data_IF_933904660020
#
_entry.id   IF_933904660020
#
_cell.length_a   1.000
_cell.length_b   1.000
_cell.length_c   1.000
_cell.angle_alpha   90.00
_cell.angle_beta   90.00
_cell.angle_gamma   90.00
#
_symmetry.space_group_name_H-M   'P 1'
#
loop_
_entity.id
_entity.type
_entity.pdbx_description
1 polymer ?
#
# COMPACT_ATOMS: atom_id res chain seq x y z
N UNK A 1 -1.50 -19.05 11.01
CA UNK A 1 -1.40 -20.65 9.57
C UNK A 1 -3.22 -20.98 8.99
N UNK A 2 -3.33 -20.13 8.21
CA UNK A 2 -4.45 -21.09 7.29
C UNK A 2 -4.19 -20.84 5.94
N UNK A 3 -3.96 -22.39 5.68
CA UNK A 3 -3.94 -22.33 4.35
C UNK A 3 -5.01 -21.69 3.12
N UNK A 4 -4.83 -20.82 2.46
CA UNK A 4 -5.33 -20.68 1.03
C UNK A 4 -5.13 -21.24 -0.04
N UNK A 5 -5.61 -22.42 -0.29
CA UNK A 5 -5.81 -23.21 -1.79
C UNK A 5 -6.93 -22.33 -2.93
N UNK A 6 -6.36 -21.59 -3.82
CA UNK A 6 -7.63 -21.82 -4.73
C UNK A 6 -6.63 -21.30 -6.17
N UNK A 7 -6.82 -22.84 -7.22
CA UNK A 7 -6.35 -22.26 -8.25
C UNK A 7 -7.63 -22.10 -8.92
N UNK A 8 -7.64 -21.20 -10.45
CA UNK A 8 -8.41 -20.63 -10.77
C UNK A 8 -9.15 -22.16 -11.98
N UNK A 9 -10.39 -22.27 -11.69
CA UNK A 9 -11.76 -22.94 -12.51
C UNK A 9 -11.41 -22.26 -13.88
N UNK A 10 -11.15 -23.11 -15.22
CA UNK A 10 -11.57 -22.42 -16.35
C UNK A 10 -12.90 -23.50 -16.65
N UNK A 11 -13.87 -22.58 -16.98
CA UNK A 11 -14.95 -22.87 -17.39
C UNK A 11 -15.39 -22.93 -18.95
N UNK A 12 -15.47 -24.28 -19.45
CA UNK A 12 -15.48 -24.55 -20.68
C UNK A 12 -17.17 -24.43 -21.28
N UNK A 13 -18.08 -23.36 -21.82
CA UNK A 13 -19.59 -23.43 -21.99
C UNK A 13 -19.63 -24.22 -23.04
N UNK A 14 -20.08 -25.71 -23.27
CA UNK A 14 -20.91 -25.97 -24.88
C UNK A 14 -21.76 -25.64 -25.15
N UNK A 15 -21.71 -25.24 -26.61
CA UNK A 15 -23.31 -25.08 -27.35
C UNK A 15 -23.98 -26.28 -27.95
N UNK A 16 -25.07 -26.34 -27.41
CA UNK A 16 -26.05 -27.16 -28.00
C UNK A 16 -26.90 -26.65 -29.13
N UNK A 17 -27.28 -26.83 -30.22
CA UNK A 17 -27.61 -26.52 -31.34
C UNK A 17 -29.36 -27.23 -31.66
N UNK A 18 -30.21 -26.82 -31.33
CA UNK A 18 -31.82 -27.15 -31.79
C UNK A 18 -32.71 -26.47 -32.93
N UNK A 19 -32.85 -26.69 -34.06
CA UNK A 19 -33.39 -26.06 -34.60
C UNK A 19 -34.93 -26.34 -35.05
N UNK A 20 -35.53 -25.23 -34.96
CA UNK A 20 -37.08 -25.44 -35.13
C UNK A 20 -37.68 -24.16 -36.16
N UNK A 21 -38.11 -24.53 -36.91
CA UNK A 21 -38.67 -23.25 -38.37
C UNK A 21 -40.09 -22.93 -37.71
N UNK A 22 -39.73 -21.21 -37.26
CA UNK A 22 -40.59 -20.24 -37.12
C UNK A 22 -40.71 -19.34 -38.52
N UNK A 23 -42.15 -18.90 -38.32
CA UNK A 23 -42.72 -17.78 -39.41
C UNK A 23 -41.23 -16.30 -39.72
N UNK A 24 -41.34 -15.92 -40.06
CA UNK A 24 -40.21 -14.59 -40.47
C UNK A 24 -40.30 -13.48 -39.76
N UNK A 25 -42.07 -13.19 -39.41
CA UNK A 25 -41.62 -11.72 -38.38
C UNK A 25 -41.23 -12.44 -36.67
N UNK A 26 -41.63 -13.70 -36.12
CA UNK A 26 -41.08 -14.38 -34.85
C UNK A 26 -39.60 -14.30 -35.30
N UNK A 27 -39.29 -14.55 -36.13
CA UNK A 27 -37.79 -14.99 -36.25
C UNK A 27 -36.84 -13.37 -36.40
N UNK A 28 -37.25 -12.64 -36.56
CA UNK A 28 -36.81 -10.75 -36.52
C UNK A 28 -36.73 -10.84 -35.12
N UNK A 29 -37.85 -10.74 -34.73
CA UNK A 29 -38.01 -10.54 -32.72
C UNK A 29 -36.77 -11.58 -32.08
N UNK A 30 -36.98 -12.93 -31.95
CA UNK A 30 -36.18 -13.40 -31.61
C UNK A 30 -34.33 -13.35 -32.01
N UNK A 31 -33.98 -12.60 -33.32
CA UNK A 31 -32.63 -12.76 -33.56
C UNK A 31 -32.28 -11.33 -32.48
N UNK A 32 -33.04 -10.32 -32.86
CA UNK A 32 -32.73 -9.18 -31.82
C UNK A 32 -32.48 -9.42 -30.50
N UNK A 33 -33.60 -10.15 -30.19
CA UNK A 33 -33.38 -10.49 -28.46
C UNK A 33 -32.10 -11.25 -28.24
N UNK A 34 -32.05 -12.11 -29.23
CA UNK A 34 -30.35 -12.95 -29.10
C UNK A 34 -29.12 -11.69 -28.82
N UNK A 35 -28.95 -10.90 -30.17
CA UNK A 35 -28.40 -10.11 -30.12
C UNK A 35 -28.13 -9.26 -29.38
N UNK A 36 -29.12 -8.57 -28.77
CA UNK A 36 -29.21 -7.63 -27.32
C UNK A 36 -28.79 -8.82 -26.26
N UNK A 37 -29.40 -9.82 -26.25
CA UNK A 37 -28.60 -10.73 -24.93
C UNK A 37 -27.29 -11.11 -25.30
N UNK A 38 -26.63 -11.27 -26.34
CA UNK A 38 -25.16 -11.38 -26.70
C UNK A 38 -24.60 -9.88 -25.88
N UNK A 39 -24.63 -8.95 -26.25
CA UNK A 39 -24.83 -7.60 -26.32
C UNK A 39 -24.45 -7.63 -24.38
N UNK A 40 -25.42 -7.66 -23.68
CA UNK A 40 -25.56 -7.73 -22.16
C UNK A 40 -24.54 -8.72 -21.69
N UNK A 41 -24.59 -9.64 -21.78
CA UNK A 41 -23.76 -10.76 -21.50
C UNK A 41 -22.29 -10.20 -21.42
N UNK A 42 -21.85 -9.69 -22.96
CA UNK A 42 -20.35 -9.03 -23.09
C UNK A 42 -20.18 -7.79 -22.38
N UNK A 43 -21.56 -6.74 -22.05
CA UNK A 43 -21.06 -5.82 -21.19
C UNK A 43 -21.02 -6.13 -19.54
N UNK A 44 -21.36 -6.95 -19.14
CA UNK A 44 -21.56 -8.10 -18.17
C UNK A 44 -19.69 -8.33 -17.59
N UNK A 45 -19.88 -9.02 -18.08
CA UNK A 45 -18.17 -9.71 -18.86
C UNK A 45 -17.17 -8.75 -18.73
N UNK A 46 -17.22 -7.70 -19.25
CA UNK A 46 -16.42 -6.30 -19.10
C UNK A 46 -16.54 -5.85 -18.11
N UNK A 47 -17.42 -5.55 -17.63
CA UNK A 47 -17.64 -4.72 -16.33
C UNK A 47 -16.99 -5.68 -14.94
N UNK A 48 -17.18 -7.12 -15.11
CA UNK A 48 -16.26 -7.59 -13.89
C UNK A 48 -15.20 -7.79 -14.18
N UNK A 49 -14.63 -8.34 -15.56
CA UNK A 49 -13.30 -8.30 -15.63
C UNK A 49 -12.59 -6.80 -15.25
N UNK A 50 -13.22 -5.93 -15.58
CA UNK A 50 -12.38 -4.52 -15.04
C UNK A 50 -12.36 -4.07 -13.33
N UNK A 51 -13.21 -4.49 -12.80
CA UNK A 51 -13.80 -4.68 -11.14
C UNK A 51 -12.60 -4.98 -10.92
N UNK A 52 -12.66 -6.42 -11.05
CA UNK A 52 -11.31 -7.68 -10.60
C UNK A 52 -9.99 -6.75 -11.18
N UNK A 53 -9.53 -6.54 -12.36
CA UNK A 53 -8.71 -5.43 -12.83
C UNK A 53 -8.08 -4.11 -11.63
N UNK A 54 -8.89 -3.67 -11.28
CA UNK A 54 -9.37 -2.55 -10.55
C UNK A 54 -8.87 -3.05 -8.96
N UNK A 55 -9.27 -4.10 -8.46
CA UNK A 55 -9.07 -4.68 -7.48
C UNK A 55 -7.89 -5.10 -7.19
N UNK A 56 -7.12 -5.92 -8.33
CA UNK A 56 -5.58 -6.01 -8.30
C UNK A 56 -4.66 -5.31 -8.51
N UNK A 57 -5.21 -4.24 -8.74
CA UNK A 57 -4.52 -2.19 -8.45
C UNK A 57 -4.04 -2.17 -7.70
N UNK A 58 -5.52 -2.22 -6.75
CA UNK A 58 -5.71 -1.64 -5.61
C UNK A 58 -4.80 -2.29 -4.15
N UNK A 59 -4.61 -3.79 -4.57
CA UNK A 59 -4.15 -4.82 -3.96
C UNK A 59 -2.58 -4.68 -4.02
N UNK A 60 -2.10 -4.39 -5.27
CA UNK A 60 -0.70 -4.23 -5.30
C UNK A 60 -0.12 -2.85 -4.93
N UNK A 61 -1.00 -1.61 -4.79
CA UNK A 61 -0.38 -0.26 -4.10
C UNK A 61 -0.71 -0.80 -2.48
N UNK A 62 -1.25 -1.11 -1.81
CA UNK A 62 -1.01 -1.89 -0.63
C UNK A 62 -0.08 -2.58 -0.59
N UNK A 63 0.21 -3.61 -0.90
CA UNK A 63 1.48 -4.26 -0.90
C UNK A 63 2.73 -3.71 -1.27
N UNK A 64 2.61 -2.47 -2.01
CA UNK A 64 3.64 -1.73 -2.57
C UNK A 64 4.13 -0.83 -1.34
N UNK A 65 3.04 0.05 -0.69
CA UNK A 65 2.99 0.81 0.59
C UNK A 65 3.97 -0.17 2.10
N UNK A 66 2.96 -1.84 1.89
CA UNK A 66 3.94 -2.67 2.68
C UNK A 66 5.54 -2.20 3.02
N UNK A 67 6.41 -2.63 1.70
CA UNK A 67 7.00 -2.82 1.41
C UNK A 67 7.81 -1.87 2.03
N UNK A 68 7.50 -0.35 1.65
CA UNK A 68 8.01 0.52 2.16
C UNK A 68 8.37 1.26 3.31
N UNK A 69 7.27 0.79 4.00
CA UNK A 69 6.95 0.65 5.75
C UNK A 69 8.15 -0.36 6.26
N UNK A 70 8.49 -1.63 5.49
CA UNK A 70 8.76 -2.71 5.97
C UNK A 70 10.45 -2.31 5.39
N UNK A 71 10.76 -1.32 4.66
CA UNK A 71 12.55 -0.68 3.83
C UNK A 71 12.73 0.03 5.28
N UNK A 72 11.54 0.82 5.63
CA UNK A 72 11.40 1.92 6.66
C UNK A 72 12.75 1.69 8.27
N UNK A 73 12.15 0.62 8.70
CA UNK A 73 12.15 -0.28 9.62
C UNK A 73 13.14 -0.94 9.75
N UNK A 74 13.36 -1.93 8.18
CA UNK A 74 14.72 -1.94 8.68
C UNK A 74 16.07 -1.30 8.06
N UNK A 75 15.75 -0.23 7.49
CA UNK A 75 17.09 1.05 7.53
C UNK A 75 17.05 1.37 9.36
N UNK A 76 15.71 2.06 9.66
CA UNK A 76 16.12 2.12 11.69
C UNK A 76 16.36 0.86 12.40
N UNK A 77 16.17 -0.44 11.77
CA UNK A 77 16.88 -1.46 13.17
C UNK A 77 18.84 -1.41 12.40
N UNK A 78 18.78 -1.26 11.03
CA UNK A 78 20.21 -1.06 10.32
C UNK A 78 21.26 0.03 11.44
N UNK A 79 20.24 1.12 11.78
CA UNK A 79 21.13 2.07 12.41
C UNK A 79 20.89 1.95 13.92
N UNK A 80 20.45 1.55 14.55
CA UNK A 80 20.42 0.69 16.17
C UNK A 80 21.09 -0.34 16.18
N UNK A 81 21.53 -1.01 14.97
CA UNK A 81 22.70 -2.50 15.54
C UNK A 81 24.01 -1.56 14.89
N UNK A 82 24.18 -0.25 14.27
CA UNK A 82 25.46 0.40 14.40
C UNK A 82 26.03 1.10 15.67
N UNK A 83 24.62 1.90 16.29
CA UNK A 83 25.02 2.42 17.28
C UNK A 83 25.29 1.54 18.40
N UNK A 84 24.87 0.22 18.85
CA UNK A 84 25.31 -0.94 19.25
C UNK A 84 26.41 -1.48 18.99
N UNK A 85 27.14 -1.59 18.20
CA UNK A 85 28.36 -2.01 17.51
C UNK A 85 29.21 -0.79 17.81
N UNK A 86 29.01 0.42 17.85
CA UNK A 86 29.94 1.49 18.40
C UNK A 86 29.56 1.32 19.88
N UNK A 87 28.82 1.29 20.65
CA UNK A 87 28.32 1.00 22.56
C UNK A 87 28.96 -0.31 22.58
N UNK A 88 29.18 -1.36 22.26
CA UNK A 88 29.99 -3.00 22.55
C UNK A 88 31.41 -2.29 22.53
N UNK A 89 31.69 -2.04 21.45
CA UNK A 89 33.26 -1.41 22.08
C UNK A 89 33.88 -0.11 22.81
N UNK A 90 33.11 0.31 22.92
CA UNK A 90 33.44 1.24 23.72
C UNK A 90 33.12 0.78 25.61
N UNK A 91 31.90 -0.21 25.43
CA UNK A 91 32.01 -1.23 26.53
C UNK A 91 33.39 -2.34 27.46
N UNK A 92 33.81 -2.68 26.07
CA UNK A 92 34.21 -3.32 25.99
C UNK A 92 35.53 -2.70 26.43
N UNK A 93 35.98 -1.95 25.42
CA UNK A 93 37.41 -0.95 26.22
C UNK A 93 37.37 -0.67 27.60
N UNK A 94 36.44 -0.10 28.22
CA UNK A 94 36.10 0.11 29.72
C UNK A 94 36.49 -0.90 30.30
N UNK A 95 35.64 -2.16 29.95
CA UNK A 95 36.05 -3.83 31.02
C UNK A 95 37.42 -3.72 31.08
N UNK A 96 37.73 -3.57 29.74
CA UNK A 96 39.22 -3.86 29.69
C UNK A 96 40.58 -3.04 30.88
N UNK A 97 39.96 -1.57 30.38
CA UNK A 97 40.77 -0.48 31.27
C UNK A 97 40.64 -0.71 32.88
N UNK A 98 39.10 -1.23 33.31
CA UNK A 98 38.63 -1.46 34.95
C UNK A 98 39.31 -2.95 34.92
N UNK A 99 39.08 -3.88 34.26
CA UNK A 99 39.75 -4.97 34.48
C UNK A 99 41.86 -4.90 35.03
N UNK A 100 42.20 -4.00 33.84
CA UNK A 100 43.95 -4.27 34.36
C UNK A 100 43.71 -2.95 35.83
N UNK A 101 42.99 -2.31 35.87
CA UNK A 101 42.98 -1.55 37.38
C UNK A 101 42.98 -1.96 38.24
N UNK A 102 42.40 -3.08 38.51
CA UNK A 102 41.89 -3.83 39.66
C UNK A 102 43.12 -5.10 39.24
N UNK A 103 43.51 -5.20 38.73
CA UNK A 103 44.66 -6.14 38.57
C UNK A 103 46.08 -5.55 39.32
N UNK A 104 46.52 -4.15 38.78
CA UNK A 104 47.75 -3.20 39.33
C UNK A 104 47.36 -2.93 40.80
N UNK A 105 46.12 -2.88 41.36
CA UNK A 105 45.69 -2.27 42.40
C UNK A 105 45.66 -3.57 43.27
N UNK A 106 45.59 -4.98 43.12
CA UNK A 106 45.66 -6.35 43.69
C UNK A 106 47.17 -6.76 43.88
N UNK A 107 47.68 -6.42 42.85
CA UNK A 107 49.31 -6.31 42.97
C UNK A 107 50.13 -5.06 43.70
N UNK A 108 49.70 -4.17 43.66
CA UNK A 108 49.90 -3.19 44.53
C UNK A 108 49.71 -3.61 45.92
N UNK A 109 48.50 -3.92 46.71
CA UNK A 109 48.05 -4.11 47.38
C UNK A 109 48.85 -5.62 48.28
N UNK A 110 49.64 -6.61 47.54
CA UNK A 110 50.12 -7.54 47.83
C UNK A 110 51.87 -7.35 47.93
N UNK A 111 52.42 -6.27 47.44
CA UNK A 111 53.54 -5.65 47.23
C UNK A 111 53.56 -5.14 48.76
N UNK A 112 52.80 -3.61 49.71
CA UNK A 112 52.54 -3.51 50.56
C UNK A 112 52.37 -4.64 51.50
N UNK A 113 51.51 -5.36 51.67
CA UNK A 113 51.10 -6.23 52.78
C UNK A 113 52.52 -7.59 52.79
N UNK A 114 53.47 -7.53 52.12
CA UNK A 114 54.86 -7.74 51.79
C UNK A 114 56.17 -7.41 52.77
N UNK A 115 55.60 -5.68 52.04
CA UNK A 115 56.45 -4.75 53.13
C UNK A 115 56.38 -4.29 54.64
N UNK A 116 54.74 -4.38 54.73
CA UNK A 116 54.39 -4.92 56.22
C UNK A 116 54.91 -6.16 57.35
N UNK A 117 54.73 -6.62 56.35
CA UNK A 117 55.36 -8.35 57.19
C UNK A 117 56.54 -8.36 56.99
N UNK A 118 57.17 -7.86 56.46
CA UNK A 118 58.56 -7.73 56.55
C UNK A 118 59.40 -6.88 57.43
N UNK A 119 58.37 -5.58 58.04
CA UNK A 119 58.73 -4.47 58.47
C UNK A 119 58.36 -5.26 60.50
N UNK A 120 56.99 -5.58 60.35
CA UNK A 120 56.66 -6.34 61.42
C UNK A 120 57.47 -7.22 62.26
N UNK A 121 58.38 -8.44 60.82
CA UNK A 121 59.59 -9.45 61.38
C UNK A 121 60.13 -8.91 61.62
N UNK A 122 60.74 -7.86 61.38
CA UNK A 122 61.96 -6.87 62.07
C UNK A 122 62.07 -6.13 63.21
N UNK A 123 60.54 -5.83 63.69
CA UNK A 123 59.87 -5.48 64.39
C UNK A 123 60.32 -6.37 66.05
N UNK A 124 59.61 -8.04 65.45
CA UNK A 124 59.44 -8.89 66.62
C UNK A 124 60.82 -9.45 66.44
N UNK A 125 62.03 -9.72 65.62
CA UNK A 125 63.55 -9.65 65.67
C UNK A 125 64.10 -8.93 66.54
N UNK A 126 63.92 -7.17 66.49
CA UNK A 126 64.51 -6.24 67.58
C UNK A 126 63.44 -6.19 68.97
N UNK A 127 62.59 -6.51 68.93
CA UNK A 127 62.35 -7.32 70.24
C UNK A 127 62.61 -8.21 70.86
N UNK A 128 62.38 -9.62 69.70
CA UNK A 128 63.24 -10.86 70.46
C UNK A 128 64.52 -10.58 71.28
N UNK A 129 65.64 -9.80 70.39
CA UNK A 129 66.94 -9.96 70.63
C UNK A 129 67.21 -8.73 71.78
N UNK A 130 66.08 -7.79 72.01
CA UNK A 130 66.46 -7.27 73.45
C UNK A 130 65.23 -8.03 74.45
N UNK A 131 64.68 -9.01 74.61
CA UNK A 131 64.41 -9.77 75.08
C UNK A 131 65.54 -11.04 75.98
N UNK A 132 66.37 -10.97 74.50
CA UNK A 132 67.61 -12.22 74.89
C UNK A 132 68.53 -11.25 75.63
N UNK A 133 68.79 -10.13 75.44
CA UNK A 133 69.82 -9.19 76.18
C UNK A 133 68.94 -9.47 77.64
N UNK A 134 67.81 -9.45 77.34
CA UNK A 134 66.77 -9.65 78.97
C UNK A 134 66.50 -10.64 79.58
N UNK A 135 67.66 -11.53 79.35
CA UNK A 135 67.71 -12.53 80.56
C UNK A 135 67.86 -11.77 81.78
N UNK A 136 68.23 -10.46 82.05
CA UNK A 136 68.21 -9.36 83.11
C UNK A 136 67.45 -8.21 82.38
N UNK A 137 66.44 -8.47 81.33
CA UNK A 137 65.36 -7.14 81.11
C UNK A 137 66.14 -6.00 80.07
N UNK A 138 65.24 -5.74 79.96
CA UNK A 138 65.65 -3.77 79.17
C UNK A 138 66.13 -3.18 80.70
N UNK A 139 65.77 -3.54 81.79
CA UNK A 139 66.29 -3.42 83.23
C UNK A 139 68.08 -3.90 83.35
N UNK A 140 68.29 -5.32 82.93
CA UNK A 140 69.59 -5.42 82.97
C UNK A 140 70.35 -4.24 82.16
N UNK A 141 70.06 -4.02 81.08
CA UNK A 141 70.63 -3.11 79.89
C UNK A 141 70.54 -1.71 80.69
N UNK A 142 70.09 -1.15 81.22
CA UNK A 142 69.21 0.28 81.67
C UNK A 142 70.35 0.41 82.72
N UNK A 143 70.67 -0.89 83.74
CA UNK A 143 71.30 -1.35 85.29
C UNK A 143 73.02 -1.14 84.99
N UNK A 144 73.40 -1.99 83.22
CA UNK A 144 74.54 -1.71 83.39
C UNK A 144 75.22 -0.01 82.93
N UNK A 145 74.37 0.48 82.25
CA UNK A 145 74.63 1.67 82.59
C UNK A 145 75.61 2.67 83.52
N UNK A 146 76.94 2.62 82.77
CA UNK A 146 77.63 3.35 83.81
C UNK A 146 77.36 4.50 84.76
N UNK A 147 76.58 5.54 83.88
CA UNK A 147 76.23 6.87 84.34
C UNK A 147 74.48 6.85 84.21
N UNK A 148 73.81 7.62 84.58
CA UNK A 148 72.41 8.37 84.45
C UNK A 148 71.87 8.90 83.03
N UNK A 149 72.78 9.67 82.57
CA UNK A 149 73.46 9.56 81.57
C UNK A 149 72.92 8.89 80.06
N UNK A 150 73.87 7.88 80.33
CA UNK A 150 73.81 6.52 79.43
C UNK A 150 72.68 6.36 79.84
N UNK A 151 71.80 5.84 80.75
CA UNK A 151 70.56 5.28 80.86
C UNK A 151 69.65 5.83 80.52
N UNK A 152 69.84 6.79 80.68
CA UNK A 152 68.52 8.10 79.93
C UNK A 152 68.69 8.21 78.70
N UNK A 153 69.52 8.29 77.88
CA UNK A 153 69.86 8.09 76.46
C UNK A 153 69.25 7.30 75.99
N UNK A 154 69.98 6.07 76.38
CA UNK A 154 69.52 4.54 76.08
C UNK A 154 67.80 4.49 76.36
N UNK A 155 67.28 4.75 77.22
CA UNK A 155 65.78 4.96 77.66
C UNK A 155 65.15 5.21 76.58
N UNK A 156 65.77 6.62 76.16
CA UNK A 156 64.76 7.35 74.67
C UNK A 156 65.01 6.81 73.88
N UNK A 157 66.14 6.41 73.42
CA UNK A 157 66.76 5.76 72.05
C UNK A 157 65.39 4.62 71.37
N UNK A 158 65.05 4.20 72.79
CA UNK A 158 64.40 2.62 72.72
C UNK A 158 62.97 3.44 72.28
N UNK A 159 62.78 4.43 73.28
CA UNK A 159 61.74 5.03 73.20
C UNK A 159 61.12 5.81 71.63
N UNK A 160 61.79 6.35 71.07
CA UNK A 160 62.94 6.44 69.39
C UNK A 160 61.99 5.86 68.47
N UNK A 161 62.92 4.77 69.00
CA UNK A 161 62.60 3.07 67.97
C UNK A 161 61.45 2.62 68.04
N UNK A 162 60.73 2.41 69.41
CA UNK A 162 59.54 1.86 69.23
C UNK A 162 58.50 2.66 68.74
N UNK A 163 58.60 4.43 68.68
CA UNK A 163 57.51 5.23 68.50
C UNK A 163 57.85 5.00 67.04
N UNK A 164 58.89 5.26 66.40
CA UNK A 164 58.94 5.15 64.79
C UNK A 164 58.99 4.32 63.53
N UNK A 165 58.89 2.40 64.55
CA UNK A 165 58.59 1.43 64.61
C UNK A 165 56.50 1.67 64.30
N UNK A 166 56.30 2.52 65.35
CA UNK A 166 54.99 1.85 65.66
C UNK A 166 54.04 2.99 64.52
N UNK A 167 54.91 4.28 64.16
CA UNK A 167 54.35 4.89 63.35
C UNK A 167 54.52 3.95 61.53
N UNK A 168 55.71 3.59 61.47
CA UNK A 168 55.72 2.66 60.26
C UNK A 168 54.93 2.09 59.97
N UNK A 169 54.43 0.80 60.94
CA UNK A 169 53.24 -0.01 60.95
C UNK A 169 51.89 0.53 60.46
N UNK A 170 51.48 1.64 61.73
CA UNK A 170 50.51 2.04 60.74
C UNK A 170 50.43 2.67 59.91
N UNK A 171 51.39 3.66 59.06
CA UNK A 171 51.29 4.32 57.52
C UNK A 171 51.31 3.21 56.96
N UNK A 172 51.87 1.84 56.91
CA UNK A 172 51.92 0.72 56.30
C UNK A 172 50.30 0.04 56.19
N UNK A 173 49.87 0.14 57.48
CA UNK A 173 48.56 -0.62 57.11
C UNK A 173 47.37 0.67 56.85
N UNK A 174 47.31 1.88 56.93
CA UNK A 174 46.67 3.14 56.60
C UNK A 174 46.86 3.01 54.71
N UNK A 175 48.00 2.57 54.05
CA UNK A 175 48.37 2.44 52.73
C UNK A 175 47.52 1.19 52.06
N UNK A 176 47.55 0.30 52.70
CA UNK A 176 46.87 -1.29 52.64
C UNK A 176 45.34 -0.92 52.65
N UNK A 177 44.84 -0.53 53.55
CA UNK A 177 43.13 -0.52 53.71
C UNK A 177 43.24 0.58 52.41
N UNK A 178 43.74 1.73 52.11
CA UNK A 178 43.69 2.43 50.87
C UNK A 178 43.63 1.59 49.73
N UNK A 179 45.03 1.00 49.40
CA UNK A 179 45.08 -0.39 48.25
C UNK A 179 43.70 -1.11 48.15
N UNK A 180 43.05 -2.00 49.29
CA UNK A 180 42.16 -2.87 49.74
C UNK A 180 40.95 -1.70 49.09
N UNK A 181 40.95 -0.58 49.31
CA UNK A 181 39.07 0.01 48.69
C UNK A 181 39.64 0.26 47.12
N UNK A 182 40.94 0.99 46.69
CA UNK A 182 40.81 1.36 45.32
C UNK A 182 40.62 0.06 44.22
N UNK A 183 40.77 -1.31 45.23
CA UNK A 183 41.20 -2.74 44.28
C UNK A 183 39.77 -2.56 44.63
N UNK A 184 38.51 -3.00 45.83
CA UNK A 184 37.09 -3.26 45.62
C UNK A 184 36.16 -2.25 44.58
N UNK A 185 36.69 -0.94 44.57
CA UNK A 185 35.82 -0.20 43.72
C UNK A 185 36.63 -0.39 41.97
N UNK A 186 37.73 -0.71 42.05
CA UNK A 186 38.31 -1.45 40.41
C UNK A 186 37.12 -2.32 40.02
N UNK A 187 37.17 -3.41 40.78
CA UNK A 187 36.44 -4.30 40.67
C UNK A 187 35.20 -4.40 40.54
N UNK A 188 34.26 -3.77 41.45
CA UNK A 188 32.90 -3.19 41.37
C UNK A 188 32.45 -2.72 39.98
N UNK A 189 33.07 -1.71 39.58
CA UNK A 189 33.32 -1.16 38.41
C UNK A 189 33.71 -2.39 36.97
N UNK A 190 34.49 -3.08 37.33
CA UNK A 190 34.54 -4.15 36.20
C UNK A 190 33.42 -4.93 35.93
N UNK A 191 32.55 -6.04 37.38
CA UNK A 191 31.13 -6.26 37.24
C UNK A 191 30.04 -5.34 36.42
N UNK A 192 30.29 -4.21 36.76
CA UNK A 192 29.19 -2.85 36.17
C UNK A 192 29.28 -3.03 34.91
N UNK A 193 30.68 -2.70 34.42
CA UNK A 193 31.13 -2.53 32.76
C UNK A 193 30.73 -3.86 31.99
N UNK A 194 30.65 -4.88 32.48
CA UNK A 194 30.50 -6.74 32.50
C UNK A 194 29.15 -6.77 31.78
N UNK A 195 28.32 -6.18 33.12
CA UNK A 195 26.86 -6.36 33.32
C UNK A 195 26.55 -5.28 31.92
N UNK A 196 26.70 -4.12 31.69
CA UNK A 196 26.54 -3.18 30.65
C UNK A 196 27.03 -3.90 29.46
N UNK A 197 28.02 -4.79 29.37
CA UNK A 197 28.03 -5.08 28.01
C UNK A 197 27.29 -6.46 27.79
N UNK A 198 27.39 -7.17 28.70
CA UNK A 198 25.84 -7.93 28.55
C UNK A 198 24.94 -7.89 27.76
N UNK A 199 24.11 -7.00 29.04
CA UNK A 199 22.94 -6.17 27.91
C UNK A 199 22.81 -5.25 26.79
N UNK A 200 24.04 -5.26 26.26
CA UNK A 200 24.26 -4.13 24.54
C UNK A 200 24.45 -5.75 24.07
N UNK A 201 25.04 -6.77 24.41
CA UNK A 201 25.12 -8.17 23.27
C UNK A 201 23.79 -8.59 23.66
N UNK A 202 22.84 -8.67 24.35
CA UNK A 202 21.61 -9.63 24.19
C UNK A 202 20.89 -8.07 23.57
N UNK A 203 20.94 -7.00 23.54
CA UNK A 203 19.77 -6.15 22.70
C UNK A 203 20.45 -5.97 20.98
N UNK A 204 21.87 -6.40 20.81
CA UNK A 204 22.27 -6.74 19.49
C UNK A 204 21.74 -8.19 18.77
N UNK A 205 21.53 -8.89 19.81
CA UNK A 205 21.12 -10.18 19.10
C UNK A 205 19.21 -9.98 18.96
N UNK A 206 18.65 -9.60 20.11
CA UNK A 206 17.31 -9.51 19.23
C UNK A 206 16.75 -8.62 18.25
N UNK A 207 17.83 -6.98 18.33
CA UNK A 207 17.92 -6.36 17.18
C UNK A 207 18.20 -7.22 15.66
N UNK A 208 18.98 -8.34 15.88
CA UNK A 208 19.45 -9.16 14.95
C UNK A 208 18.19 -10.10 14.48
N UNK A 209 17.86 -10.51 15.27
CA UNK A 209 16.55 -11.06 15.13
C UNK A 209 15.20 -10.70 13.85
N UNK A 210 15.51 -9.30 15.03
CA UNK A 210 13.85 -8.66 13.79
C UNK A 210 14.71 -7.92 12.81
N UNK A 211 16.10 -8.24 12.33
CA UNK A 211 16.84 -7.55 11.35
C UNK A 211 16.24 -9.06 10.21
N UNK A 212 16.41 -10.17 10.69
CA UNK A 212 16.42 -11.62 9.87
C UNK A 212 14.91 -11.39 9.93
N UNK A 213 13.60 -11.11 10.05
CA UNK A 213 12.54 -11.30 10.35
C UNK A 213 12.10 -10.14 9.65
N UNK A 214 11.99 -8.55 9.05
CA UNK A 214 11.87 -7.69 8.65
C UNK A 214 12.46 -8.43 6.94
N UNK A 215 14.03 -8.70 7.16
CA UNK A 215 14.22 -9.28 5.40
C UNK A 215 13.34 -10.47 4.85
N UNK A 216 12.82 -11.64 5.86
CA UNK A 216 11.66 -12.53 5.45
C UNK A 216 10.79 -11.74 4.56
N UNK A 217 10.37 -10.78 5.72
CA UNK A 217 8.72 -10.39 5.51
C UNK A 217 8.94 -9.43 4.14
N UNK A 218 9.72 -9.20 4.07
CA UNK A 218 10.35 -7.84 2.95
C UNK A 218 10.03 -8.90 1.80
N UNK A 219 10.99 -10.05 1.36
CA UNK A 219 10.70 -11.00 0.51
C UNK A 219 9.99 -11.49 0.20
N UNK A 220 8.97 -11.82 1.09
CA UNK A 220 7.75 -12.76 1.37
C UNK A 220 6.78 -11.45 0.44
N UNK A 221 6.74 -10.02 1.03
CA UNK A 221 5.90 -9.28 0.00
C UNK A 221 6.40 -8.79 -1.60
N UNK A 222 7.61 -8.88 -1.77
CA UNK A 222 8.22 -8.48 -3.09
C UNK A 222 7.49 -9.56 -3.87
N UNK A 223 7.89 -11.26 -3.60
CA UNK A 223 7.36 -12.04 -4.35
C UNK A 223 6.11 -12.35 -4.31
N UNK A 224 4.96 -11.77 -3.55
CA UNK A 224 3.44 -11.37 -3.32
C UNK A 224 3.12 -10.27 -4.43
N UNK A 225 4.35 -9.19 -4.38
CA UNK A 225 4.17 -8.09 -5.36
C UNK A 225 4.29 -8.59 -7.04
N UNK A 226 5.44 -9.37 -7.22
CA UNK A 226 5.40 -9.80 -8.42
C UNK A 226 4.31 -10.81 -9.17
N UNK A 227 3.62 -11.71 -7.77
CA UNK A 227 2.56 -12.41 -8.33
C UNK A 227 1.32 -11.47 -8.76
N UNK A 228 1.30 -10.36 -7.91
CA UNK A 228 -0.08 -9.42 -8.40
C UNK A 228 0.49 -9.06 -9.61
N UNK A 229 1.47 -8.39 -10.13
CA UNK A 229 1.95 -8.21 -11.16
C UNK A 229 1.47 -9.08 -12.43
N UNK A 230 1.98 -9.96 -11.95
CA UNK A 230 1.95 -10.77 -13.21
C UNK A 230 0.20 -11.61 -13.51
N UNK A 231 -0.76 -11.16 -12.18
CA UNK A 231 -2.34 -11.56 -12.28
C UNK A 231 -2.61 -10.61 -12.72
N UNK A 232 -2.49 -9.02 -12.94
CA UNK A 232 -2.62 -7.81 -12.94
C UNK A 232 -3.01 -7.53 -14.60
N UNK A 233 -1.33 -8.31 -15.42
CA UNK A 233 -1.04 -8.37 -16.60
C UNK A 233 -2.17 -9.46 -17.68
N UNK A 234 -2.19 -10.67 -16.74
CA UNK A 234 -2.92 -11.72 -17.44
C UNK A 234 -4.72 -10.92 -17.18
N UNK A 235 -4.93 -9.97 -16.45
CA UNK A 235 -6.78 -9.44 -16.16
C UNK A 235 -6.85 -8.86 -17.36
N UNK A 236 -5.82 -7.76 -17.62
CA UNK A 236 -6.09 -6.87 -18.53
C UNK A 236 -5.68 -7.05 -19.88
N UNK A 237 -5.48 -8.51 -20.06
CA UNK A 237 -5.35 -9.15 -21.25
C UNK A 237 -7.16 -9.71 -21.41
N UNK A 238 -7.36 -9.86 -20.80
CA UNK A 238 -9.22 -10.37 -20.03
C UNK A 238 -9.77 -9.27 -20.19
N UNK A 239 -9.76 -8.56 -20.03
CA UNK A 239 -10.29 -7.27 -19.21
C UNK A 239 -10.29 -6.76 -21.10
N UNK A 240 -9.44 -6.56 -21.64
CA UNK A 240 -8.96 -6.22 -23.14
C UNK A 240 -9.98 -6.92 -24.57
N UNK A 241 -10.49 -8.35 -24.11
CA UNK A 241 -10.98 -9.39 -25.05
C UNK A 241 -12.52 -9.08 -24.24
N UNK A 242 -12.82 -9.02 -23.25
CA UNK A 242 -14.29 -8.82 -23.03
C UNK A 242 -14.72 -7.24 -23.41
N UNK A 243 -13.55 -6.36 -23.45
CA UNK A 243 -13.85 -5.10 -23.87
C UNK A 243 -14.45 -5.30 -25.94
N UNK A 244 -13.38 -5.77 -26.61
CA UNK A 244 -13.36 -6.28 -27.65
C UNK A 244 -15.17 -7.27 -28.10
N UNK A 245 -15.18 -7.83 -27.56
CA UNK A 245 -16.43 -8.85 -27.62
C UNK A 245 -18.04 -7.44 -27.63
N UNK A 246 -17.89 -7.10 -26.30
CA UNK A 246 -18.82 -6.01 -25.89
C UNK A 246 -18.80 -5.20 -27.43
N UNK A 247 -17.85 -4.54 -27.80
CA UNK A 247 -17.84 -3.59 -28.76
C UNK A 247 -18.17 -4.53 -30.00
N UNK A 248 -18.18 -5.40 -30.39
CA UNK A 248 -18.62 -6.40 -31.46
C UNK A 248 -19.78 -6.39 -31.73
N UNK A 249 -20.06 -7.11 -30.20
CA UNK A 249 -21.73 -7.31 -29.62
C UNK A 249 -22.73 -6.44 -30.31
N UNK A 250 -22.15 -5.33 -29.76
CA UNK A 250 -22.75 -3.57 -30.11
C UNK A 250 -22.97 -3.55 -31.46
N UNK A 251 -21.38 -3.67 -32.66
CA UNK A 251 -21.54 -3.56 -33.66
C UNK A 251 -22.53 -4.34 -34.71
N UNK A 252 -22.64 -5.76 -34.09
CA UNK A 252 -23.86 -6.98 -34.66
C UNK A 252 -25.09 -6.38 -34.60
N UNK A 253 -25.74 -5.52 -32.99
CA UNK A 253 -26.87 -5.40 -33.16
C UNK A 253 -26.83 -4.12 -33.94
N UNK A 254 -26.50 -3.30 -33.68
CA UNK A 254 -26.54 -2.05 -34.60
C UNK A 254 -26.50 -2.28 -36.16
N UNK A 255 -25.76 -3.33 -36.83
CA UNK A 255 -25.80 -3.73 -38.05
C UNK A 255 -26.97 -4.24 -38.33
N UNK A 256 -27.59 -5.47 -37.21
CA UNK A 256 -28.83 -5.72 -37.62
C UNK A 256 -30.50 -5.11 -37.54
N UNK A 257 -30.30 -3.97 -36.29
CA UNK A 257 -31.34 -2.68 -35.77
C UNK A 257 -31.25 -2.02 -37.59
N UNK A 258 -29.93 -1.63 -38.31
CA UNK A 258 -29.84 -1.11 -39.26
C UNK A 258 -30.31 -1.63 -40.74
N UNK A 259 -30.52 -3.09 -40.92
CA UNK A 259 -30.69 -3.48 -42.19
C UNK A 259 -32.10 -3.72 -41.86
N UNK A 260 -33.08 -4.00 -40.64
CA UNK A 260 -34.63 -3.32 -40.16
C UNK A 260 -35.15 -2.31 -40.76
N UNK A 261 -34.03 -1.38 -40.12
CA UNK A 261 -34.40 -0.01 -41.11
C UNK A 261 -34.24 0.19 -42.39
N UNK A 262 -33.34 -0.18 -43.17
CA UNK A 262 -33.61 -0.58 -44.64
C UNK A 262 -34.88 -0.93 -45.25
N UNK A 263 -36.06 -1.48 -44.63
CA UNK A 263 -36.89 -2.08 -45.14
C UNK A 263 -37.99 -0.88 -45.32
N UNK A 264 -37.87 0.42 -44.24
CA UNK A 264 -38.59 1.06 -44.19
C UNK A 264 -38.47 2.62 -44.99
N UNK A 265 -37.36 2.68 -45.37
CA UNK A 265 -36.94 3.60 -46.08
C UNK A 265 -37.04 3.59 -47.75
N UNK A 266 -38.23 4.61 -47.83
CA UNK A 266 -38.46 4.72 -49.20
C UNK A 266 -37.87 5.83 -49.94
N UNK A 267 -37.52 4.69 -50.92
CA UNK A 267 -36.76 5.11 -52.20
C UNK A 267 -37.05 7.03 -52.42
N UNK A 268 -38.26 7.45 -52.21
CA UNK A 268 -38.95 8.45 -52.77
C UNK A 268 -39.01 9.75 -51.61
N UNK A 269 -38.17 9.61 -50.18
CA UNK A 269 -38.36 10.30 -49.13
C UNK A 269 -37.16 11.57 -49.05
N UNK A 270 -37.10 12.73 -49.86
CA UNK A 270 -36.59 13.77 -50.00
C UNK A 270 -36.30 14.62 -48.82
N UNK A 271 -35.26 14.93 -48.47
CA UNK A 271 -35.24 15.96 -47.03
C UNK A 271 -35.10 17.08 -47.97
N UNK A 272 -36.19 18.02 -48.33
CA UNK A 272 -35.79 19.66 -48.84
C UNK A 272 -34.74 20.19 -48.21
N UNK A 273 -34.83 20.28 -46.49
CA UNK A 273 -34.13 21.09 -45.86
C UNK A 273 -33.22 20.48 -44.97
N UNK A 274 -31.62 20.56 -44.94
CA UNK A 274 -31.24 20.09 -43.77
C UNK A 274 -31.54 21.25 -42.53
N UNK A 275 -32.15 21.55 -42.06
CA UNK A 275 -33.09 22.53 -41.00
C UNK A 275 -33.53 21.62 -40.15
N UNK A 276 -32.42 20.97 -39.87
CA UNK A 276 -33.05 19.93 -37.82
C UNK A 276 -33.21 21.18 -37.08
N UNK A 277 -34.38 20.53 -36.28
CA UNK A 277 -34.47 21.24 -35.09
C UNK A 277 -34.17 20.45 -33.93
N UNK A 278 -34.01 21.43 -32.84
CA UNK A 278 -33.93 20.35 -31.34
C UNK A 278 -34.59 19.54 -31.02
N UNK A 279 -34.46 17.75 -30.62
CA UNK A 279 -35.35 16.97 -29.99
C UNK A 279 -36.32 17.73 -29.13
N UNK A 280 -36.00 18.67 -28.20
CA UNK A 280 -36.31 18.93 -27.25
C UNK A 280 -36.49 20.14 -26.97
N UNK A 281 -38.10 20.73 -26.30
CA UNK A 281 -38.09 22.33 -26.52
C UNK A 281 -37.42 23.32 -25.76
N UNK A 282 -36.68 22.03 -24.53
CA UNK A 282 -35.99 23.06 -23.15
C UNK A 282 -35.09 21.53 -23.36
N UNK A 283 -34.35 22.14 -22.25
CA UNK A 283 -32.92 21.01 -21.62
C UNK A 283 -32.15 21.80 -20.61
N UNK A 284 -31.82 21.12 -19.24
CA UNK A 284 -31.07 21.60 -18.90
C UNK A 284 -29.53 21.36 -18.88
N UNK A 285 -28.86 20.70 -19.37
CA UNK A 285 -27.22 20.94 -20.09
C UNK A 285 -27.49 19.43 -20.42
N UNK A 286 -26.18 19.77 -21.54
CA UNK A 286 -25.39 18.39 -22.58
C UNK A 286 -24.71 18.06 -20.79
N UNK A 287 -25.24 16.35 -21.17
CA UNK A 287 -24.66 15.86 -19.69
C UNK A 287 -23.04 14.56 -20.20
N UNK A 288 -23.73 14.08 -21.67
CA UNK A 288 -22.42 13.51 -22.35
C UNK A 288 -22.52 14.13 -23.87
N UNK A 289 -21.52 13.98 -24.14
CA UNK A 289 -20.88 14.62 -25.57
C UNK A 289 -21.04 13.36 -26.62
N UNK A 290 -20.68 13.48 -27.68
CA UNK A 290 -20.29 12.66 -29.24
C UNK A 290 -18.62 12.39 -28.91
N UNK A 291 -18.45 11.30 -28.72
CA UNK A 291 -17.41 10.73 -28.83
C UNK A 291 -16.69 10.92 -27.50
N UNK A 292 -17.06 11.41 -26.58
CA UNK A 292 -16.92 11.50 -25.01
C UNK A 292 -16.78 10.10 -24.26
N UNK A 293 -15.67 9.83 -24.16
CA UNK A 293 -15.36 8.45 -23.40
C UNK A 293 -16.73 8.60 -21.90
N UNK A 294 -17.06 6.92 -21.77
CA UNK A 294 -17.99 6.65 -20.45
C UNK A 294 -16.67 6.41 -19.68
N UNK A 295 -16.82 6.03 -18.40
CA UNK A 295 -16.76 5.75 -16.84
C UNK A 295 -15.67 4.37 -17.47
N UNK A 296 -16.04 3.54 -18.95
CA UNK A 296 -15.69 2.14 -19.18
C UNK A 296 -14.71 2.38 -20.59
N UNK A 297 -14.11 3.93 -20.96
CA UNK A 297 -13.47 4.12 -21.77
C UNK A 297 -14.00 3.62 -23.22
N UNK A 298 -15.46 3.71 -23.27
CA UNK A 298 -15.98 3.72 -24.80
C UNK A 298 -16.57 5.00 -25.02
N UNK A 299 -16.55 5.66 -26.16
CA UNK A 299 -16.69 6.57 -26.97
C UNK A 299 -18.41 6.47 -27.23
N UNK A 300 -18.96 7.92 -26.17
CA UNK A 300 -20.15 7.61 -26.71
C UNK A 300 -20.58 8.50 -27.65
N UNK A 301 -21.45 7.61 -27.95
CA UNK A 301 -22.34 7.23 -29.93
C UNK A 301 -23.10 8.33 -30.01
N UNK A 302 -23.82 9.37 -29.05
CA UNK A 302 -24.65 9.94 -29.50
C UNK A 302 -24.48 11.76 -28.14
N UNK A 303 -25.88 12.70 -28.44
CA UNK A 303 -25.28 13.29 -27.48
C UNK A 303 -26.69 13.06 -26.14
N UNK A 304 -26.36 13.52 -25.03
CA UNK A 304 -27.37 13.39 -23.84
C UNK A 304 -27.58 15.03 -23.55
N UNK A 305 -29.02 15.11 -23.89
CA UNK A 305 -29.92 15.96 -23.07
C UNK A 305 -30.18 15.79 -21.59
N UNK A 306 -30.09 16.37 -20.92
CA UNK A 306 -30.74 16.50 -19.52
C UNK A 306 -31.98 16.90 -19.51
N UNK A 307 -32.86 15.82 -19.41
CA UNK A 307 -34.19 16.86 -18.99
C UNK A 307 -35.06 16.07 -18.38
N UNK A 308 -36.19 16.56 -17.38
CA UNK A 308 -37.20 15.88 -16.60
C UNK A 308 -38.02 14.75 -16.98
N UNK A 309 -37.84 13.82 -17.19
CA UNK A 309 -38.91 12.65 -17.05
C UNK A 309 -40.44 12.95 -17.49
N UNK A 310 -40.66 12.54 -18.28
CA UNK A 310 -42.39 13.17 -18.87
C UNK A 310 -41.99 14.18 -20.14
N UNK A 311 -40.70 14.74 -20.35
CA UNK A 311 -41.06 15.91 -21.14
C UNK A 311 -41.10 15.35 -22.36
N UNK A 312 -41.66 16.11 -23.31
CA UNK A 312 -42.03 15.45 -24.78
C UNK A 312 -40.55 15.81 -25.94
N UNK A 313 -40.66 14.58 -26.36
CA UNK A 313 -39.70 14.31 -27.31
C UNK A 313 -39.99 14.98 -28.85
N UNK A 314 -38.95 15.27 -29.65
CA UNK A 314 -39.51 15.66 -31.31
C UNK A 314 -39.10 15.13 -32.30
N UNK A 315 -39.51 14.75 -33.65
CA UNK A 315 -38.76 14.47 -34.68
C UNK A 315 -37.51 15.37 -35.17
N UNK A 316 -36.57 15.62 -35.62
CA UNK A 316 -35.63 16.64 -35.64
C UNK A 316 -35.85 17.07 -37.10
N UNK A 317 -36.44 16.29 -37.87
CA UNK A 317 -37.18 16.46 -38.97
C UNK A 317 -38.26 15.40 -39.96
N UNK A 318 -38.32 15.73 -40.67
CA UNK A 318 -39.49 14.86 -41.63
C UNK A 318 -39.00 13.53 -41.65
N UNK A 319 -40.04 12.31 -41.66
CA UNK A 319 -39.24 11.11 -41.81
C UNK A 319 -40.20 9.87 -41.80
N UNK A 320 -39.36 8.63 -41.81
CA UNK A 320 -40.54 7.32 -41.51
C UNK A 320 -39.92 6.65 -39.95
N UNK A 321 -40.57 6.37 -38.66
CA UNK A 321 -40.17 5.38 -38.19
C UNK A 321 -40.08 4.34 -39.04
N UNK A 322 -38.72 4.11 -38.46
CA UNK A 322 -37.98 3.03 -38.92
C UNK A 322 -37.81 1.91 -38.05
N UNK A 323 -37.52 2.21 -36.78
CA UNK A 323 -38.19 1.25 -35.78
C UNK A 323 -38.09 2.44 -34.26
N UNK A 324 -39.78 1.81 -33.59
CA UNK A 324 -40.08 2.48 -32.41
C UNK A 324 -40.51 1.16 -31.19
N UNK A 325 -39.30 0.50 -30.50
CA UNK A 325 -39.24 -0.45 -29.71
C UNK A 325 -38.80 -0.33 -28.81
N UNK A 326 -38.84 -1.05 -27.32
CA UNK A 326 -37.56 -1.48 -26.45
C UNK A 326 -36.02 -1.92 -27.05
N UNK A 327 -35.32 -1.52 -27.04
CA UNK A 327 -33.92 -1.82 -27.35
C UNK A 327 -32.93 -2.27 -26.45
N UNK A 328 -32.80 -3.15 -26.16
CA UNK A 328 -31.75 -2.93 -24.47
C UNK A 328 -31.13 -2.19 -23.51
N UNK A 329 -29.96 -1.71 -24.67
CA UNK A 329 -29.24 -0.95 -23.65
C UNK A 329 -29.81 0.78 -24.09
N UNK A 330 -30.43 0.85 -25.36
CA UNK A 330 -31.31 2.07 -25.32
C UNK A 330 -32.58 2.38 -24.81
N UNK A 331 -33.15 1.47 -24.17
CA UNK A 331 -34.60 1.23 -23.47
C UNK A 331 -35.31 1.31 -24.61
N UNK A 332 -36.67 2.00 -24.42
CA UNK A 332 -37.72 2.74 -25.39
C UNK A 332 -36.68 3.72 -25.85
N UNK A 333 -36.67 3.22 -27.38
CA UNK A 333 -36.19 4.33 -28.51
C UNK A 333 -37.43 4.20 -29.96
N UNK A 334 -36.80 5.21 -30.32
CA UNK A 334 -37.40 5.43 -31.95
C UNK A 334 -36.60 5.79 -32.69
N UNK A 335 -36.61 5.36 -34.01
CA UNK A 335 -35.07 5.46 -34.96
C UNK A 335 -35.76 6.06 -36.21
N UNK A 336 -35.72 6.97 -36.75
CA UNK A 336 -36.50 8.08 -37.71
C UNK A 336 -35.61 7.96 -39.21
N UNK A 337 -35.93 7.13 -40.31
CA UNK A 337 -35.11 6.82 -41.54
C UNK A 337 -35.95 8.65 -42.29
N UNK A 338 -34.94 9.92 -42.54
CA UNK A 338 -35.28 11.32 -43.07
C UNK A 338 -35.00 11.02 -44.61
N UNK A 339 -34.68 10.36 -45.10
CA UNK A 339 -34.27 9.91 -46.13
C UNK A 339 -32.77 10.99 -47.19
N UNK A 340 -33.19 11.18 -48.20
CA UNK A 340 -31.91 11.68 -49.06
C UNK A 340 -31.95 13.16 -48.89
N UNK A 341 -31.17 14.10 -48.34
CA UNK A 341 -30.91 15.11 -48.60
C UNK A 341 -31.10 16.06 -49.86
N UNK A 342 -31.16 17.29 -50.32
CA UNK A 342 -29.82 18.20 -51.37
C UNK A 342 -28.60 17.86 -51.33
N UNK A 343 -28.40 17.41 -50.33
CA UNK A 343 -26.60 17.11 -50.58
C UNK A 343 -26.34 16.09 -50.78
N UNK A 344 -27.53 14.97 -51.40
CA UNK A 344 -27.18 13.81 -51.53
C UNK A 344 -26.93 12.76 -50.43
N UNK A 345 -26.79 13.35 -49.15
CA UNK A 345 -26.83 12.11 -48.29
C UNK A 345 -27.76 11.37 -47.55
N UNK A 346 -27.55 10.47 -47.06
CA UNK A 346 -28.95 10.00 -46.56
C UNK A 346 -28.85 10.53 -44.95
N UNK A 347 -29.96 10.51 -44.45
CA UNK A 347 -30.09 10.81 -42.63
C UNK A 347 -31.05 10.18 -41.60
N UNK A 348 -30.22 9.29 -40.66
CA UNK A 348 -31.27 8.91 -40.36
C UNK A 348 -31.03 9.34 -38.23
N UNK A 349 -31.86 9.23 -37.73
CA UNK A 349 -31.94 9.78 -35.61
C UNK A 349 -32.40 8.56 -35.55
N UNK A 350 -31.67 8.51 -34.06
CA UNK A 350 -33.01 7.66 -32.82
C UNK A 350 -32.39 8.12 -31.96
N UNK A 351 -33.72 8.08 -30.86
CA UNK A 351 -33.89 8.64 -30.10
C UNK A 351 -34.13 7.70 -28.65
N UNK A 352 -33.37 7.67 -27.48
CA UNK A 352 -33.19 6.67 -26.82
C UNK A 352 -33.79 6.99 -25.25
N UNK A 353 -33.80 6.03 -24.25
CA UNK A 353 -34.12 5.82 -22.57
C UNK A 353 -35.88 6.92 -22.79
N UNK A 354 -36.25 6.24 -23.77
CA UNK A 354 -37.36 7.20 -23.56
C UNK A 354 -38.43 6.45 -22.30
N UNK A 355 -39.11 7.28 -21.89
CA UNK A 355 -40.25 6.53 -20.79
C UNK A 355 -41.70 6.06 -21.67
N UNK A 356 -42.33 5.84 -22.71
CA UNK A 356 -42.59 6.29 -23.51
C UNK A 356 -42.55 6.46 -24.91
N UNK A 357 -42.95 5.76 -25.90
CA UNK A 357 -43.10 6.22 -27.56
C UNK A 357 -44.36 6.23 -27.54
N UNK A 358 -44.60 7.69 -28.90
CA UNK A 358 -45.75 7.98 -29.28
C UNK A 358 -45.69 7.64 -30.32
N UNK A 359 -45.17 7.07 -30.97
CA UNK A 359 -45.19 6.69 -32.45
C UNK A 359 -45.23 5.44 -33.02
N UNK A 360 -45.55 4.63 -33.89
CA UNK A 360 -45.67 3.17 -34.93
C UNK A 360 -44.62 3.15 -35.86
N UNK A 361 -43.35 2.05 -35.54
CA UNK A 361 -42.83 1.51 -36.97
C UNK A 361 -43.81 1.84 -38.51
N UNK A 362 -42.84 2.03 -39.35
CA UNK A 362 -43.54 2.34 -40.46
C UNK A 362 -44.53 3.76 -40.53
N UNK A 363 -44.89 4.76 -39.44
CA UNK A 363 -45.81 5.63 -39.44
C UNK A 363 -44.42 6.58 -40.41
N UNK A 364 -45.41 7.36 -40.89
CA UNK A 364 -44.86 8.99 -41.11
C UNK A 364 -44.47 9.84 -40.05
N UNK A 365 -43.70 10.36 -40.23
CA UNK A 365 -43.68 11.90 -38.95
C UNK A 365 -43.17 13.15 -39.80
N UNK A 366 -43.81 14.00 -38.97
CA UNK A 366 -43.00 15.55 -39.14
C UNK A 366 -42.66 16.08 -38.40
N UNK A 367 -41.51 16.91 -38.53
CA UNK A 367 -40.81 18.08 -38.07
C UNK A 367 -41.47 18.16 -36.96
N UNK A 368 -40.84 17.73 -35.49
CA UNK A 368 -41.70 19.10 -34.16
C UNK A 368 -42.92 17.77 -34.32
N UNK A 369 -42.82 16.64 -35.03
CA UNK A 369 -44.09 15.49 -33.74
C UNK A 369 -43.48 15.33 -32.79
N UNK A 370 -44.55 15.10 -31.55
CA UNK A 370 -44.01 14.43 -30.43
C UNK A 370 -44.10 13.22 -30.88
N UNK A 371 -42.90 12.67 -30.80
CA UNK A 371 -42.26 11.09 -31.20
C UNK A 371 -41.99 10.09 -29.56
N UNK A 372 -42.12 10.46 -28.62
CA UNK A 372 -41.89 9.86 -27.60
C UNK A 372 -42.28 10.87 -25.93
N UNK A 373 -41.63 10.29 -25.08
CA UNK A 373 -41.09 11.36 -23.51
C UNK A 373 -39.80 10.68 -22.93
N UNK A 374 -39.15 11.74 -22.63
CA UNK A 374 -37.64 11.30 -22.02
C UNK A 374 -38.33 10.40 -20.42
N UNK A 375 -37.17 9.88 -20.77
CA UNK A 375 -37.39 8.43 -19.44
C UNK A 375 -35.79 8.24 -19.00
N UNK A 376 -35.64 6.99 -18.39
CA UNK A 376 -34.15 6.92 -18.06
C UNK A 376 -34.53 4.87 -18.45
N UNK A 377 -35.21 4.62 -19.56
CA UNK A 377 -35.10 2.98 -19.50
C UNK A 377 -33.67 2.81 -20.28
N UNK A 378 -33.63 1.12 -20.49
CA UNK A 378 -32.32 0.78 -21.13
C UNK A 378 -31.29 1.33 -19.95
N UNK A 379 -30.06 1.09 -20.41
CA UNK A 379 -28.86 1.33 -19.51
C UNK A 379 -28.63 2.33 -19.59
N UNK A 380 -28.87 3.03 -18.10
CA UNK A 380 -28.81 4.75 -18.01
C UNK A 380 -27.87 4.60 -16.62
N UNK A 381 -26.65 5.51 -16.99
CA UNK A 381 -25.51 5.58 -15.50
C UNK A 381 -26.22 7.19 -15.22
N UNK A 382 -26.26 6.86 -13.65
CA UNK A 382 -26.71 8.16 -13.07
C UNK A 382 -25.93 8.97 -11.82
N UNK A 383 -25.06 9.86 -11.93
CA UNK A 383 -24.22 10.10 -10.46
C UNK A 383 -25.18 10.68 -9.57
N UNK A 384 -26.22 10.60 -9.42
CA UNK A 384 -27.18 11.46 -8.98
C UNK A 384 -28.13 12.39 -9.68
N UNK A 385 -30.09 11.96 -9.58
CA UNK A 385 -30.72 12.75 -10.18
C UNK A 385 -31.50 12.05 -11.03
N UNK A 386 -31.76 10.78 -10.89
CA UNK A 386 -32.74 9.75 -11.58
C UNK A 386 -31.95 9.40 -12.71
N UNK A 387 -31.18 10.05 -13.80
CA UNK A 387 -30.65 9.35 -15.04
C UNK A 387 -31.69 10.26 -16.03
N UNK A 388 -32.49 10.99 -15.68
CA UNK A 388 -33.69 11.44 -16.56
C UNK A 388 -32.60 12.19 -17.83
N UNK A 389 -32.99 11.51 -19.47
CA UNK A 389 -32.13 11.91 -20.30
C UNK A 389 -32.98 11.79 -21.47
N UNK A 390 -32.90 12.62 -22.49
CA UNK A 390 -32.60 11.82 -24.05
C UNK A 390 -31.22 11.64 -24.75
N UNK A 391 -30.92 10.55 -24.96
CA UNK A 391 -29.68 10.03 -25.80
C UNK A 391 -30.54 10.23 -27.30
N UNK A 392 -29.81 11.57 -28.24
CA UNK A 392 -29.90 11.56 -29.61
C UNK A 392 -28.97 11.01 -30.52
N UNK A 393 -29.40 9.85 -31.40
CA UNK A 393 -27.56 9.80 -32.41
C UNK A 393 -28.50 10.29 -33.55
N UNK A 394 -27.09 10.69 -34.35
CA UNK A 394 -27.37 10.92 -35.78
C UNK A 394 -26.30 10.21 -36.71
N UNK A 395 -27.05 9.97 -38.11
CA UNK A 395 -26.26 8.92 -38.76
C UNK A 395 -26.32 9.81 -40.36
N UNK A 396 -24.96 10.12 -40.55
CA UNK A 396 -25.06 10.50 -42.11
C UNK A 396 -24.13 8.97 -43.17
N UNK A 397 -25.24 9.05 -43.73
CA UNK A 397 -24.94 7.72 -44.98
C UNK A 397 -24.54 6.29 -44.04
N UNK A 398 -25.35 6.33 -42.99
CA UNK A 398 -25.77 5.20 -41.90
C UNK A 398 -23.75 4.95 -41.07
N UNK A 399 -23.32 6.28 -41.31
CA UNK A 399 -21.73 6.41 -39.83
C UNK A 399 -22.73 7.73 -38.87
N UNK A 400 -22.43 7.37 -37.78
CA UNK A 400 -22.80 8.38 -36.99
C UNK A 400 -21.62 9.30 -36.41
N UNK A 401 -22.20 10.78 -36.27
CA UNK A 401 -22.04 11.86 -36.68
C UNK A 401 -22.28 12.54 -34.80
N UNK A 402 -21.70 13.68 -34.92
CA UNK A 402 -21.90 14.64 -33.91
C UNK A 402 -23.35 15.31 -33.94
N UNK A 403 -24.14 15.23 -33.50
CA UNK A 403 -25.46 15.57 -33.10
C UNK A 403 -25.87 16.99 -33.22
N UNK A 404 -25.00 17.61 -32.39
CA UNK A 404 -24.77 19.11 -32.15
C UNK A 404 -24.25 20.01 -33.16
N UNK A 405 -23.39 19.23 -34.34
CA UNK A 405 -23.16 19.71 -36.03
C UNK A 405 -24.11 20.30 -36.73
N UNK A 406 -25.05 19.51 -36.15
CA UNK A 406 -26.48 19.39 -37.34
C UNK A 406 -27.65 19.77 -36.92
N UNK A 407 -27.85 19.65 -35.24
CA UNK A 407 -29.08 20.33 -34.88
C UNK A 407 -28.73 21.36 -33.71
N UNK A 408 -29.66 22.41 -33.99
CA UNK A 408 -29.81 23.34 -33.16
C UNK A 408 -29.84 22.97 -31.49
N UNK A 409 -28.72 23.95 -31.04
CA UNK A 409 -29.07 23.97 -29.26
C UNK A 409 -30.05 24.77 -28.57
#
# INVERSE_FOLDING_TARGET
MKSFSSGPALLAAGLFFCTLLVPLDVLADSKKDELSSKQNQAQQAYNEARQELEELQNQQNETQSQIDQLQGQSAEVAAQLSDIYTALQDAQRLLDERTAAAEQAAQALADKQAEYDASLARCKSQMGAMQLLDGGGSIALLLQARSLYEMLTFAETLRELAAHNSAALAQLNTEAEALAAARAEAQTAAEEAETARAALDAQQAALQTTQNELGSALQAANTALTEQQAAEQAQAVVTEAARKAYLQATADLDAYVRAQSSKYTTADLHLTSLAFRCPLDSYGRITTQFGEADPWGIPHRGTDFAAPGGTPVYAIADGIVSAAAAMYSYGNCVQISHGTADDGNTYDSLYAHLSSIAVSQGSAVTKGQVIGYVGNTGNVYSTGGGGYHLHLELRVNRARVNPLSYVPQ
#
